data_IF_219749235226
#
_entry.id   IF_219749235226
#
_cell.length_a   1.000
_cell.length_b   1.000
_cell.length_c   1.000
_cell.angle_alpha   90.00
_cell.angle_beta   90.00
_cell.angle_gamma   90.00
#
_symmetry.space_group_name_H-M   'P 1'
#
loop_
_entity.id
_entity.type
_entity.pdbx_description
1 polymer ?
#
# COMPACT_ATOMS: atom_id res chain seq x y z
N UNK A 1 2.55 -8.51 -14.96
CA UNK A 1 3.32 -7.91 -14.57
C UNK A 1 3.56 -7.52 -13.35
N UNK A 2 4.68 -7.78 -12.91
CA UNK A 2 5.23 -7.47 -11.02
C UNK A 2 4.90 -6.27 -10.89
N UNK A 3 4.46 -6.14 -9.62
CA UNK A 3 3.89 -4.60 -8.86
C UNK A 3 5.03 -4.22 -8.93
N UNK A 4 5.86 -4.93 -8.64
CA UNK A 4 7.92 -4.52 -8.21
C UNK A 4 8.26 -3.11 -9.40
N UNK A 5 7.81 -3.75 -10.46
CA UNK A 5 8.33 -2.93 -11.97
C UNK A 5 7.11 -1.38 -12.24
N UNK A 6 5.81 -1.77 -11.71
CA UNK A 6 5.25 -0.68 -11.91
C UNK A 6 5.69 0.63 -11.35
N UNK A 7 6.48 0.22 -10.10
CA UNK A 7 6.67 1.10 -9.04
C UNK A 7 7.99 1.79 -8.88
N UNK A 8 9.04 0.67 -9.43
CA UNK A 8 10.41 0.81 -9.64
C UNK A 8 10.91 2.66 -9.99
N UNK A 9 9.74 3.27 -10.97
CA UNK A 9 10.25 4.41 -11.48
C UNK A 9 9.86 5.41 -10.13
N UNK A 10 9.08 5.03 -9.18
CA UNK A 10 8.35 5.97 -7.99
C UNK A 10 8.96 5.78 -6.72
N UNK A 11 9.32 4.57 -6.62
CA UNK A 11 9.85 4.31 -4.69
C UNK A 11 10.72 3.05 -4.91
N UNK A 12 11.81 3.10 -4.29
CA UNK A 12 12.54 1.79 -3.76
C UNK A 12 11.57 0.55 -2.97
N UNK A 13 11.16 -0.32 -3.85
CA UNK A 13 10.24 -1.42 -2.93
C UNK A 13 11.14 -2.11 -1.74
N UNK A 14 11.40 -2.34 -1.13
CA UNK A 14 11.48 -3.23 -0.16
C UNK A 14 10.73 -4.79 0.26
N UNK A 15 11.03 -6.04 0.33
CA UNK A 15 10.09 -6.80 1.16
C UNK A 15 9.82 -7.25 2.33
N UNK A 16 9.08 -7.22 2.99
CA UNK A 16 9.13 -7.78 4.54
C UNK A 16 7.87 -8.40 4.90
N UNK A 17 8.09 -9.20 5.59
CA UNK A 17 6.60 -10.48 6.15
C UNK A 17 6.54 -10.26 7.11
N UNK A 18 5.21 -9.49 7.72
CA UNK A 18 4.30 -9.27 9.02
C UNK A 18 3.32 -10.62 9.02
N UNK A 19 3.00 -10.32 9.83
CA UNK A 19 1.49 -11.59 10.42
C UNK A 19 0.58 -10.19 10.19
N UNK A 20 -0.82 -10.62 9.87
CA UNK A 20 -2.18 -10.48 9.83
C UNK A 20 -3.02 -10.39 8.99
N UNK A 21 -4.25 -9.94 8.65
CA UNK A 21 -5.07 -10.15 8.30
C UNK A 21 -5.98 -8.69 7.66
N UNK A 22 -5.84 -8.78 6.09
CA UNK A 22 -6.69 -7.58 5.58
C UNK A 22 -7.61 -7.46 5.31
N UNK A 23 -8.45 -7.43 4.48
CA UNK A 23 -9.40 -7.48 3.63
C UNK A 23 -9.02 -7.08 2.31
N UNK A 24 -8.32 -7.41 2.18
CA UNK A 24 -7.72 -7.71 0.54
C UNK A 24 -7.29 -8.88 0.44
N UNK A 25 -7.26 -9.64 1.26
CA UNK A 25 -7.79 -11.39 1.24
C UNK A 25 -9.02 -11.74 0.31
N UNK A 26 -10.13 -10.99 0.46
CA UNK A 26 -11.28 -11.36 0.09
C UNK A 26 -10.94 -11.38 -1.68
N UNK A 27 -10.94 -10.00 -2.14
CA UNK A 27 -10.50 -9.38 -3.11
C UNK A 27 -9.42 -10.56 -3.97
N UNK A 28 -8.17 -10.61 -3.56
CA UNK A 28 -6.89 -11.28 -3.77
C UNK A 28 -7.94 -12.67 -4.01
N UNK A 29 -8.52 -13.22 -3.54
CA UNK A 29 -9.44 -14.61 -3.36
C UNK A 29 -10.28 -15.20 -4.82
N UNK A 30 -11.00 -14.19 -5.14
CA UNK A 30 -11.57 -13.92 -6.46
C UNK A 30 -10.39 -13.94 -7.26
N UNK A 31 -9.19 -13.72 -7.33
CA UNK A 31 -8.15 -13.86 -8.80
C UNK A 31 -8.09 -12.14 -9.13
N UNK A 32 -8.91 -11.68 -8.13
CA UNK A 32 -8.42 -9.91 -8.74
C UNK A 32 -7.22 -9.44 -8.56
N UNK A 33 -6.42 -8.66 -9.40
CA UNK A 33 -5.28 -8.36 -9.04
C UNK A 33 -5.33 -7.13 -7.94
N UNK A 34 -5.02 -7.22 -6.54
CA UNK A 34 -4.80 -6.62 -5.47
C UNK A 34 -3.76 -6.10 -5.12
N UNK A 35 -3.28 -4.73 -4.75
CA UNK A 35 -2.30 -4.26 -4.37
C UNK A 35 -2.97 -3.11 -2.62
N UNK A 36 -2.30 -3.56 -2.02
CA UNK A 36 -2.97 -3.20 -0.38
C UNK A 36 -1.43 -2.58 0.67
N UNK A 37 -1.75 -2.15 1.47
CA UNK A 37 -0.88 -1.04 2.34
C UNK A 37 0.01 -0.15 1.92
N UNK A 38 -0.89 0.61 0.92
CA UNK A 38 -0.26 1.39 0.45
C UNK A 38 -0.57 3.25 1.68
N UNK A 39 -1.10 2.69 2.67
CA UNK A 39 -0.98 4.13 3.36
C UNK A 39 0.49 4.17 3.98
N UNK A 40 0.16 5.30 5.21
CA UNK A 40 1.52 5.93 5.85
C UNK A 40 1.72 4.98 7.02
N UNK A 41 3.22 4.80 7.20
CA UNK A 41 3.87 4.51 8.33
C UNK A 41 3.03 4.45 9.80
N UNK A 42 2.43 3.46 10.35
CA UNK A 42 2.35 3.68 11.95
C UNK A 42 2.31 2.34 12.50
N UNK A 43 1.52 2.61 13.97
CA UNK A 43 2.32 1.30 14.57
C UNK A 43 1.03 1.12 15.68
N UNK A 44 0.86 -0.10 16.40
CA UNK A 44 -0.08 -0.56 17.43
C UNK A 44 -1.64 -0.26 17.11
N UNK A 45 -1.81 -0.61 15.38
CA UNK A 45 -2.83 -0.95 15.32
C UNK A 45 -3.99 -1.67 16.01
N UNK A 46 -5.30 -0.75 16.44
CA UNK A 46 -6.16 -1.69 17.34
C UNK A 46 -5.69 -0.97 18.80
N UNK A 47 -5.08 -0.15 19.23
CA UNK A 47 -4.44 0.01 20.48
C UNK A 47 -5.62 1.56 20.72
N UNK A 48 -6.01 1.58 21.72
CA UNK A 48 -6.38 2.65 22.52
C UNK A 48 -6.09 4.05 22.80
N UNK A 49 -5.01 3.37 23.15
CA UNK A 49 -4.11 5.22 23.55
C UNK A 49 -2.63 5.40 22.56
N UNK A 50 -2.30 4.07 22.10
CA UNK A 50 -0.82 4.15 21.63
C UNK A 50 -0.88 3.82 19.59
N UNK A 51 -1.86 3.68 19.49
CA UNK A 51 -2.23 3.86 18.12
C UNK A 51 -1.44 4.97 16.99
N UNK A 52 -0.68 5.21 16.54
CA UNK A 52 -0.33 6.22 16.24
C UNK A 52 -0.23 6.39 14.28
N UNK A 53 -0.22 7.28 13.58
CA UNK A 53 0.55 7.21 12.22
C UNK A 53 1.98 8.30 12.06
N UNK A 54 3.07 7.98 11.79
CA UNK A 54 4.27 9.29 11.11
C UNK A 54 3.52 9.98 10.21
N UNK A 55 3.40 11.21 10.61
CA UNK A 55 2.96 12.38 9.49
C UNK A 55 4.22 12.63 8.83
N UNK A 56 5.33 12.30 9.03
CA UNK A 56 6.01 12.60 7.60
C UNK A 56 6.11 11.52 6.53
N UNK A 57 5.54 10.85 7.08
CA UNK A 57 5.37 9.37 5.46
C UNK A 57 4.09 9.85 4.89
N UNK A 58 3.52 10.20 5.12
CA UNK A 58 2.15 10.57 4.79
C UNK A 58 1.96 11.34 3.62
N UNK A 59 2.48 12.09 3.44
CA UNK A 59 2.41 13.02 2.04
C UNK A 59 3.28 11.79 0.97
N UNK A 60 4.37 11.17 0.81
CA UNK A 60 5.11 10.41 -0.14
C UNK A 60 4.19 9.50 -0.08
N UNK A 61 3.38 8.81 0.66
CA UNK A 61 2.15 7.49 0.64
C UNK A 61 1.21 7.82 0.03
N UNK A 62 0.96 8.93 0.22
CA UNK A 62 -0.69 9.93 -0.47
C UNK A 62 0.23 10.23 -2.28
N UNK A 63 1.14 10.67 -2.57
CA UNK A 63 1.29 10.63 -3.52
C UNK A 63 1.61 9.15 -4.61
N UNK A 64 1.96 8.51 -3.69
CA UNK A 64 2.09 6.77 -4.62
C UNK A 64 0.72 6.84 -4.73
N UNK A 65 -0.03 6.64 -4.12
CA UNK A 65 -1.45 6.17 -4.02
C UNK A 65 -1.73 7.08 -5.73
N UNK A 66 -1.88 8.04 -5.27
CA UNK A 66 -2.19 8.77 -6.61
C UNK A 66 -1.18 8.84 -7.87
N UNK A 67 -0.58 8.78 -7.79
CA UNK A 67 0.44 8.00 -9.02
C UNK A 67 -0.14 6.63 -9.90
N UNK A 68 -0.13 5.72 -8.83
CA UNK A 68 -1.02 4.37 -8.89
C UNK A 68 -2.05 4.62 -9.46
N UNK A 69 -3.31 4.76 -8.94
CA UNK A 69 -4.10 5.38 -9.54
C UNK A 69 -3.99 6.34 -11.15
N UNK A 70 -3.21 6.90 -11.19
CA UNK A 70 -3.33 7.83 -12.52
C UNK A 70 -2.37 6.76 -13.62
N UNK A 71 -1.24 5.94 -13.40
CA UNK A 71 -0.44 5.39 -14.31
C UNK A 71 -2.00 4.22 -14.74
N UNK A 72 -2.25 3.86 -13.93
CA UNK A 72 -4.11 2.56 -14.13
C UNK A 72 -4.81 2.98 -14.86
N UNK A 73 -5.21 4.41 -14.50
CA UNK A 73 -6.48 4.79 -15.23
C UNK A 73 -5.69 5.14 -17.03
N UNK A 74 -4.39 5.62 -16.96
CA UNK A 74 -3.91 5.59 -18.40
C UNK A 74 -3.81 4.07 -19.15
N UNK A 75 -3.65 3.05 -18.67
CA UNK A 75 -3.43 1.04 -18.97
C UNK A 75 -4.65 0.79 -19.96
N UNK A 76 -5.93 1.61 -19.89
CA UNK A 76 -7.25 1.57 -20.95
C UNK A 76 -6.89 1.66 -22.44
#
# INVERSE_FOLDING_TARGET
MLIREFFKPVVKINGERKGGGSDAAYTSTEGVPTVDGMGPLGEFSHSETDEYIDLKTFPKRTALLASTIERLSKLG
#
